data_IF_761151909986
#
_entry.id   IF_761151909986
#
_cell.length_a   1.000
_cell.length_b   1.000
_cell.length_c   1.000
_cell.angle_alpha   90.00
_cell.angle_beta   90.00
_cell.angle_gamma   90.00
#
_symmetry.space_group_name_H-M   'P 1'
#
loop_
_entity.id
_entity.type
_entity.pdbx_description
1 polymer ?
#
# COMPACT_ATOMS: atom_id res chain seq x y z
N UNK A 1 20.18 6.30 13.66
CA UNK A 1 19.58 5.79 12.30
C UNK A 1 19.63 4.49 12.10
N UNK A 2 19.07 3.76 11.51
CA UNK A 2 18.85 2.54 11.22
C UNK A 2 19.57 2.02 9.89
N UNK A 3 19.39 0.69 9.59
CA UNK A 3 20.69 0.94 8.21
C UNK A 3 20.26 -0.27 7.31
N UNK A 4 18.98 -0.67 7.49
CA UNK A 4 18.07 -1.69 6.85
C UNK A 4 17.56 -1.15 5.28
N UNK A 5 17.73 -0.25 5.34
CA UNK A 5 17.72 0.49 3.54
C UNK A 5 18.79 1.44 3.12
N UNK A 6 19.70 1.33 3.75
CA UNK A 6 20.94 2.38 4.39
C UNK A 6 20.97 2.46 2.31
N UNK A 7 20.91 4.09 1.81
CA UNK A 7 21.16 3.79 -0.08
C UNK A 7 19.80 3.23 -1.07
N UNK A 8 19.19 2.61 0.00
CA UNK A 8 18.03 2.02 -1.23
C UNK A 8 16.98 3.28 -1.43
N UNK A 9 16.20 3.34 -2.79
CA UNK A 9 15.76 4.23 -3.11
C UNK A 9 14.14 3.33 -3.38
N UNK A 10 13.29 4.40 -2.82
CA UNK A 10 12.35 3.59 -2.65
C UNK A 10 10.90 5.36 -3.08
N UNK A 11 10.02 4.05 -3.77
CA UNK A 11 9.29 4.85 -4.68
C UNK A 11 7.92 4.50 -3.52
N UNK A 12 6.88 5.73 -2.89
CA UNK A 12 5.97 5.46 -2.16
C UNK A 12 4.67 6.19 -2.48
N UNK A 13 3.33 5.29 -3.39
CA UNK A 13 2.44 6.20 -3.69
C UNK A 13 1.51 6.43 -2.36
N UNK A 14 0.71 7.23 -2.43
CA UNK A 14 -0.16 7.93 -1.35
C UNK A 14 0.99 8.19 0.01
N UNK A 15 1.78 8.73 -0.32
CA UNK A 15 2.79 9.30 0.62
C UNK A 15 2.61 10.25 1.43
N UNK A 16 1.54 10.58 1.16
CA UNK A 16 1.32 12.43 2.26
C UNK A 16 0.75 11.81 3.26
N UNK A 17 -0.11 10.94 3.65
CA UNK A 17 -0.96 10.76 5.00
C UNK A 17 -1.00 9.37 5.54
N UNK A 18 -1.78 8.80 6.48
CA UNK A 18 -1.69 7.84 7.11
C UNK A 18 -0.84 6.75 7.01
N UNK A 19 -0.62 5.82 6.41
CA UNK A 19 0.00 4.39 6.58
C UNK A 19 1.14 5.16 5.56
N UNK A 20 1.08 5.67 4.46
CA UNK A 20 2.01 6.29 3.41
C UNK A 20 3.29 7.02 3.96
N UNK A 21 2.39 8.21 4.80
CA UNK A 21 3.13 8.79 5.61
C UNK A 21 3.89 8.32 6.66
N UNK A 22 3.49 7.77 7.52
CA UNK A 22 4.21 6.69 8.50
C UNK A 22 5.51 5.69 8.05
N UNK A 23 5.14 5.12 6.70
CA UNK A 23 6.58 4.09 5.86
C UNK A 23 7.19 5.65 5.44
N UNK A 24 7.12 6.37 5.05
CA UNK A 24 7.94 7.49 4.09
C UNK A 24 8.93 7.91 5.56
N UNK A 25 8.14 8.23 6.46
CA UNK A 25 9.33 8.82 8.26
C UNK A 25 10.29 7.18 8.30
N UNK A 26 9.65 6.40 8.46
CA UNK A 26 9.95 4.72 8.70
C UNK A 26 11.40 4.32 7.69
N UNK A 27 11.22 4.90 6.54
CA UNK A 27 12.24 4.44 5.63
C UNK A 27 13.03 5.53 5.41
N UNK A 28 12.85 6.85 5.53
CA UNK A 28 14.24 7.42 5.74
C UNK A 28 14.97 7.44 7.47
N UNK A 29 14.18 6.77 8.40
CA UNK A 29 14.94 6.76 9.75
C UNK A 29 16.10 5.59 9.62
N UNK A 30 15.81 4.47 8.68
CA UNK A 30 16.58 3.47 8.04
C UNK A 30 17.41 3.61 6.94
N UNK A 31 17.34 4.74 6.53
CA UNK A 31 18.71 5.41 5.41
C UNK A 31 17.99 5.35 3.97
N UNK A 32 16.84 5.11 3.89
CA UNK A 32 16.36 5.29 2.82
C UNK A 32 16.66 6.51 1.90
N UNK A 33 16.37 6.75 0.51
CA UNK A 33 16.16 7.93 -0.37
C UNK A 33 14.84 8.12 -0.95
N UNK A 34 13.90 8.94 -0.59
CA UNK A 34 12.57 8.57 -0.92
C UNK A 34 12.05 9.40 -2.01
N UNK A 35 11.08 8.56 -2.28
CA UNK A 35 10.50 9.60 -3.68
C UNK A 35 8.57 9.40 -3.41
N UNK A 36 7.91 10.55 -3.09
CA UNK A 36 6.86 10.80 -2.68
C UNK A 36 5.78 10.58 -3.81
N UNK A 37 4.68 9.61 -4.02
CA UNK A 37 3.76 10.12 -5.23
C UNK A 37 2.45 10.23 -4.64
N UNK A 38 2.31 11.53 -4.85
CA UNK A 38 0.72 12.08 -3.84
C UNK A 38 0.09 13.24 -5.16
N UNK A 39 -1.35 12.73 -5.40
CA UNK A 39 -2.45 13.82 -5.67
C UNK A 39 -1.80 15.26 -4.94
N UNK A 40 -2.12 15.08 -3.26
CA UNK A 40 -2.64 16.10 -2.65
C UNK A 40 -0.90 16.90 -2.93
N UNK A 41 -0.34 17.93 -3.53
CA UNK A 41 0.69 18.84 -4.39
C UNK A 41 0.71 19.52 -2.73
N UNK A 42 -0.23 19.97 -2.11
CA UNK A 42 -0.21 20.97 -1.50
C UNK A 42 0.88 20.57 -0.25
N UNK A 43 0.21 18.98 0.71
CA UNK A 43 1.01 18.32 1.87
C UNK A 43 2.01 17.96 0.87
N UNK A 44 2.50 17.40 -0.39
CA UNK A 44 3.75 16.97 -1.19
C UNK A 44 4.48 18.02 -0.54
N UNK A 45 4.48 19.06 -1.03
CA UNK A 45 5.46 19.89 -1.30
C UNK A 45 5.56 20.42 0.47
N UNK A 46 4.94 20.67 1.15
CA UNK A 46 5.31 20.67 2.32
C UNK A 46 6.14 19.92 3.16
N UNK A 47 5.62 18.02 2.91
CA UNK A 47 6.50 17.44 3.51
C UNK A 47 8.15 17.56 2.70
N UNK A 48 8.06 17.91 1.38
CA UNK A 48 9.74 17.70 0.69
C UNK A 48 10.71 18.84 1.70
N UNK A 49 9.74 20.43 1.94
CA UNK A 49 10.56 21.09 2.59
C UNK A 49 10.67 20.24 4.06
N UNK A 50 10.05 19.43 4.98
CA UNK A 50 10.47 18.94 6.17
C UNK A 50 11.38 17.93 6.31
N UNK A 51 11.52 17.10 5.09
CA UNK A 51 11.85 15.99 5.61
C UNK A 51 13.31 15.74 4.28
N UNK A 52 14.09 15.11 4.13
CA UNK A 52 14.47 14.62 3.10
C UNK A 52 14.02 13.94 1.96
N UNK A 53 12.78 14.09 1.11
CA UNK A 53 12.29 13.62 0.64
C UNK A 53 12.19 14.37 -0.99
N UNK A 54 12.43 13.71 -2.23
CA UNK A 54 11.54 14.03 -3.18
C UNK A 54 10.22 13.90 -3.63
N UNK A 55 9.33 15.01 -4.10
CA UNK A 55 7.81 15.15 -3.87
C UNK A 55 7.86 14.84 -5.45
N UNK A 56 6.66 13.99 -6.00
CA UNK A 56 6.00 14.21 -7.54
C UNK A 56 4.28 14.36 -6.85
N UNK A 57 3.67 15.37 -7.73
CA UNK A 57 2.43 15.16 -7.64
C UNK A 57 1.77 14.20 -8.97
N UNK A 58 1.32 13.48 -8.37
CA UNK A 58 0.53 12.07 -9.49
C UNK A 58 -0.37 11.92 -9.44
N UNK A 59 -1.62 11.48 -10.03
CA UNK A 59 -2.39 10.48 -9.54
C UNK A 59 -2.00 9.55 -10.63
N UNK A 60 -2.52 8.39 -9.83
CA UNK A 60 -1.63 7.17 -10.15
C UNK A 60 -2.65 5.97 -10.86
N UNK A 61 -3.62 6.61 -11.45
CA UNK A 61 -4.46 6.51 -12.61
C UNK A 61 -4.46 6.91 -14.17
N UNK A 62 -3.61 7.83 -14.10
CA UNK A 62 -3.03 7.95 -15.12
C UNK A 62 -1.46 7.36 -15.33
N UNK A 63 -0.91 6.60 -16.62
CA UNK A 63 0.06 6.24 -16.88
C UNK A 63 1.36 6.97 -17.21
N UNK A 64 0.62 7.99 -17.87
CA UNK A 64 2.62 9.13 -17.93
C UNK A 64 2.69 9.37 -17.05
N UNK A 65 1.99 9.79 -15.83
CA UNK A 65 2.55 10.27 -14.75
C UNK A 65 3.32 9.15 -13.58
N UNK A 66 2.47 8.36 -13.78
CA UNK A 66 3.09 6.63 -13.16
C UNK A 66 4.65 6.87 -13.59
N UNK A 67 4.97 6.66 -14.67
CA UNK A 67 5.95 6.41 -15.56
C UNK A 67 7.12 7.71 -15.41
N UNK A 68 6.61 8.76 -15.39
CA UNK A 68 7.03 10.35 -14.77
C UNK A 68 7.95 10.00 -13.08
N UNK A 69 6.94 9.46 -12.34
CA UNK A 69 7.17 8.94 -10.78
C UNK A 69 8.38 8.40 -11.10
N UNK A 70 8.37 7.27 -11.48
CA UNK A 70 9.13 6.38 -11.32
C UNK A 70 10.47 6.25 -12.31
N UNK A 71 10.28 7.41 -12.77
CA UNK A 71 11.91 7.81 -14.40
C UNK A 71 12.42 9.16 -13.03
N UNK A 72 11.62 10.37 -12.42
CA UNK A 72 12.21 10.91 -11.21
C UNK A 72 13.03 10.45 -10.23
N UNK A 73 12.35 9.16 -9.83
CA UNK A 73 13.18 8.28 -8.55
C UNK A 73 14.69 7.91 -9.29
N UNK A 74 14.85 7.48 -10.64
CA UNK A 74 15.99 7.20 -11.24
C UNK A 74 16.82 8.16 -11.74
N UNK A 75 16.43 8.66 -12.50
CA UNK A 75 16.92 10.45 -12.97
C UNK A 75 17.76 10.99 -11.56
N UNK A 76 17.11 11.02 -10.37
CA UNK A 76 17.53 11.53 -8.86
C UNK A 76 18.50 10.90 -8.48
N UNK A 77 18.83 9.61 -8.27
CA UNK A 77 19.00 8.70 -7.39
C UNK A 77 19.93 7.66 -8.32
N UNK A 78 19.66 7.31 -9.17
CA UNK A 78 20.50 6.50 -10.41
C UNK A 78 19.61 4.88 -9.93
N UNK A 79 18.40 4.89 -9.37
CA UNK A 79 18.08 3.56 -9.08
C UNK A 79 16.76 3.22 -8.70
N UNK A 80 15.95 2.17 -8.57
CA UNK A 80 14.40 2.27 -7.74
C UNK A 80 14.77 0.54 -7.21
N UNK A 81 14.83 0.92 -5.67
CA UNK A 81 14.99 -0.88 -5.23
C UNK A 81 13.42 -0.98 -4.79
N UNK A 82 12.86 0.10 -4.12
CA UNK A 82 11.42 -0.77 -3.79
C UNK A 82 10.88 0.43 -4.07
N UNK A 83 9.25 -0.44 -4.53
CA UNK A 83 7.89 -0.25 -4.68
C UNK A 83 7.01 -0.24 -3.86
N UNK A 84 6.46 0.78 -3.08
CA UNK A 84 5.86 0.85 -2.31
C UNK A 84 4.13 1.21 -2.77
N UNK A 85 3.48 0.47 -3.37
CA UNK A 85 2.03 0.68 -3.88
C UNK A 85 1.03 0.64 -2.83
N UNK A 86 0.82 2.07 -1.86
CA UNK A 86 0.19 2.34 -1.42
C UNK A 86 -1.01 3.09 -1.51
N UNK A 87 -1.13 4.03 -2.67
CA UNK A 87 -2.31 4.73 -2.94
C UNK A 87 -3.24 3.68 -3.10
N UNK A 88 -4.36 4.36 -2.25
CA UNK A 88 -6.08 3.72 -2.38
C UNK A 88 -7.25 4.51 -2.13
N UNK A 89 -8.20 4.29 -2.66
CA UNK A 89 -9.36 5.22 -2.25
C UNK A 89 -10.24 4.13 -1.75
N UNK A 90 -11.50 4.76 -0.13
CA UNK A 90 -12.66 3.52 -0.06
C UNK A 90 -13.71 4.70 0.09
N UNK A 91 -14.26 4.90 -0.84
CA UNK A 91 -15.24 5.98 -0.94
C UNK A 91 -16.65 5.36 -0.36
N UNK A 92 -17.45 6.44 0.25
CA UNK A 92 -18.71 5.58 1.13
C UNK A 92 -19.83 5.06 -0.16
N UNK A 93 -19.87 5.56 -1.55
CA UNK A 93 -20.73 5.10 -2.46
C UNK A 93 -20.43 3.55 -2.69
N UNK A 94 -19.03 2.98 -1.96
CA UNK A 94 -18.96 1.36 -2.76
C UNK A 94 -19.47 0.64 -1.56
N UNK A 95 -21.03 -0.22 -1.64
CA UNK A 95 -21.45 -0.42 -0.76
C UNK A 95 -21.85 -2.21 -1.30
N UNK A 96 -23.48 -2.53 -1.09
CA UNK A 96 -23.64 -4.17 -1.43
C UNK A 96 -24.02 -4.14 -2.94
N UNK A 97 -23.35 -5.18 -3.98
CA UNK A 97 -23.65 -5.27 -5.02
C UNK A 97 -25.19 -4.99 -5.60
N UNK A 98 -26.05 -4.68 -4.69
CA UNK A 98 -26.95 -4.19 -5.26
C UNK A 98 -27.57 -3.08 -5.56
N UNK A 99 -26.51 -1.89 -4.59
CA UNK A 99 -26.59 -0.58 -4.47
C UNK A 99 -25.09 0.15 -5.06
N UNK A 100 -23.96 -0.27 -5.36
CA UNK A 100 -22.88 0.00 -6.00
C UNK A 100 -23.20 0.26 -7.68
N UNK A 101 -22.91 1.16 -7.83
CA UNK A 101 -23.43 1.75 -9.04
C UNK A 101 -21.92 1.11 -10.13
N UNK A 102 -21.96 1.29 -11.06
CA UNK A 102 -20.96 1.01 -12.41
C UNK A 102 -19.69 2.14 -12.38
N UNK A 103 -20.20 3.23 -12.16
CA UNK A 103 -19.12 4.43 -11.77
C UNK A 103 -18.09 4.30 -10.71
N UNK A 104 -19.14 4.14 -9.35
CA UNK A 104 -17.98 3.98 -8.44
C UNK A 104 -17.61 2.55 -8.65
N UNK A 105 -17.78 1.21 -8.90
CA UNK A 105 -17.11 0.38 -9.37
C UNK A 105 -16.04 0.70 -9.54
N UNK A 106 -15.55 1.44 -11.33
CA UNK A 106 -15.24 1.49 -11.96
C UNK A 106 -13.74 2.05 -11.26
N UNK A 107 -13.97 3.48 -10.74
CA UNK A 107 -13.43 4.43 -10.23
C UNK A 107 -12.63 3.41 -8.72
N UNK A 108 -13.38 2.64 -8.22
CA UNK A 108 -12.61 2.31 -7.71
C UNK A 108 -11.41 0.95 -7.93
N UNK A 109 -11.95 0.83 -9.03
CA UNK A 109 -11.11 -0.82 -9.84
C UNK A 109 -9.69 0.44 -10.48
N UNK A 110 -10.17 1.67 -10.80
CA UNK A 110 -9.17 2.08 -11.37
C UNK A 110 -7.91 3.02 -10.42
N UNK A 111 -8.46 3.20 -9.17
CA UNK A 111 -7.55 4.14 -8.03
C UNK A 111 -7.06 2.89 -7.42
N UNK A 112 -7.37 1.25 -7.46
CA UNK A 112 -6.91 0.60 -6.48
C UNK A 112 -6.13 -0.61 -6.73
N UNK A 113 -6.55 -1.17 -8.49
CA UNK A 113 -6.05 -2.28 -9.17
C UNK A 113 -5.19 -1.71 -10.18
N UNK A 114 -5.97 -1.32 -11.27
CA UNK A 114 -5.14 -0.55 -12.77
C UNK A 114 -4.11 0.40 -12.03
N UNK A 115 -4.31 1.11 -11.00
CA UNK A 115 -2.87 2.09 -10.46
C UNK A 115 -1.89 1.21 -9.77
N UNK A 116 -2.19 0.19 -9.25
CA UNK A 116 -0.97 -0.90 -9.31
C UNK A 116 -0.19 -1.49 -10.06
N UNK A 117 -1.44 -2.05 -11.12
CA UNK A 117 -0.50 -2.67 -12.22
C UNK A 117 0.65 -1.64 -12.94
N UNK A 118 -0.07 -0.13 -12.87
CA UNK A 118 0.58 0.72 -13.78
C UNK A 118 1.89 1.12 -12.94
N UNK A 119 1.95 0.95 -10.94
CA UNK A 119 3.12 0.96 -10.68
C UNK A 119 4.05 -0.11 -10.70
N UNK A 120 3.73 -1.30 -10.54
CA UNK A 120 4.42 -2.67 -10.75
C UNK A 120 4.97 -2.25 -12.26
N UNK A 121 4.48 -2.01 -13.83
CA UNK A 121 4.88 -1.96 -14.93
C UNK A 121 5.93 -0.96 -14.66
N UNK A 122 5.62 0.27 -14.35
CA UNK A 122 6.81 1.32 -14.79
C UNK A 122 8.19 1.22 -13.44
N UNK A 123 8.20 0.20 -12.68
CA UNK A 123 9.07 -0.08 -11.31
C UNK A 123 10.11 -1.11 -11.73
N UNK A 124 9.23 -1.95 -12.77
CA UNK A 124 9.82 -3.36 -12.83
C UNK A 124 11.42 -2.87 -14.28
N UNK A 125 11.15 -2.53 -15.28
CA UNK A 125 12.06 -2.56 -16.04
C UNK A 125 13.21 -2.02 -15.53
N UNK A 126 13.48 -0.96 -14.49
CA UNK A 126 14.66 -0.49 -13.67
C UNK A 126 15.05 -1.43 -12.93
N UNK A 127 13.96 -2.56 -11.99
CA UNK A 127 14.35 -3.56 -11.25
C UNK A 127 14.73 -4.61 -11.52
N UNK A 128 14.36 -4.92 -13.09
CA UNK A 128 15.10 -6.06 -14.18
C UNK A 128 16.33 -5.78 -14.73
N UNK A 129 17.31 -4.30 -15.07
CA UNK A 129 18.16 -4.05 -15.28
C UNK A 129 19.27 -4.09 -13.91
N UNK A 130 18.90 -3.76 -12.88
CA UNK A 130 19.76 -3.63 -11.58
C UNK A 130 19.68 -5.62 -10.78
N UNK A 131 18.66 -6.03 -11.39
CA UNK A 131 18.92 -7.54 -10.76
C UNK A 131 18.46 -7.67 -9.28
N UNK A 132 17.34 -7.09 -8.98
CA UNK A 132 17.41 -6.78 -7.60
C UNK A 132 16.16 -5.80 -7.47
N UNK A 133 15.33 -6.27 -6.82
CA UNK A 133 13.71 -5.35 -6.17
C UNK A 133 13.17 -5.59 -5.23
N UNK A 134 12.30 -5.15 -4.51
CA UNK A 134 11.31 -5.11 -4.08
C UNK A 134 10.07 -4.04 -4.37
N UNK A 135 8.75 -4.98 -4.70
CA UNK A 135 7.58 -4.58 -4.64
C UNK A 135 6.23 -5.11 -3.60
N UNK A 136 5.67 -3.63 -2.52
CA UNK A 136 4.95 -4.06 -1.76
C UNK A 136 3.87 -3.61 -2.31
N UNK A 137 2.55 -4.46 -2.60
CA UNK A 137 1.25 -3.95 -2.78
C UNK A 137 0.36 -3.83 -1.63
N UNK A 138 -0.16 -2.61 -1.44
CA UNK A 138 -1.41 -2.73 -0.47
C UNK A 138 -2.59 -3.53 -0.95
N UNK A 139 -2.29 -4.45 -0.57
CA UNK A 139 -4.16 -5.07 -0.51
C UNK A 139 -5.04 -5.10 0.89
N UNK A 140 -5.75 -6.32 1.13
CA UNK A 140 -6.18 -5.72 2.56
C UNK A 140 -6.70 -7.34 3.14
N UNK A 141 -7.29 -7.09 4.61
CA UNK A 141 -7.74 -8.09 4.93
C UNK A 141 -9.20 -8.34 3.93
N UNK A 142 -9.90 -7.51 3.87
CA UNK A 142 -10.85 -7.90 2.82
C UNK A 142 -11.24 -8.62 1.45
N UNK A 143 -9.38 -8.38 0.88
CA UNK A 143 -9.29 -9.50 -0.33
C UNK A 143 -9.10 -10.93 0.24
N UNK A 144 -8.89 -11.39 1.30
CA UNK A 144 -8.48 -12.60 2.23
C UNK A 144 -10.10 -13.60 2.65
N UNK A 145 -10.92 -12.46 3.25
CA UNK A 145 -11.79 -12.73 3.56
C UNK A 145 -12.98 -11.62 3.50
N UNK A 146 -14.50 -12.42 3.94
CA UNK A 146 -15.49 -11.26 3.67
C UNK A 146 -15.44 -10.32 4.67
N UNK A 147 -16.11 -9.24 4.25
CA UNK A 147 -16.14 -7.72 5.07
C UNK A 147 -17.55 -7.89 5.89
N UNK A 148 -17.48 -7.41 6.97
CA UNK A 148 -18.13 -7.25 7.54
C UNK A 148 -19.70 -6.20 6.81
N UNK A 149 -19.07 -4.89 6.61
CA UNK A 149 -19.73 -4.01 5.91
C UNK A 149 -19.17 -4.52 4.56
N UNK A 150 -20.38 -4.07 3.53
CA UNK A 150 -20.59 -4.08 1.95
C UNK A 150 -19.65 -3.35 1.61
N UNK A 151 -18.94 -3.59 0.61
CA UNK A 151 -17.46 -2.97 -0.02
C UNK A 151 -17.21 -3.44 -1.25
N UNK A 152 -18.07 -3.89 -2.25
CA UNK A 152 -18.24 -4.73 -2.89
C UNK A 152 -16.83 -5.02 -3.82
N UNK A 153 -16.56 -3.13 -4.47
CA UNK A 153 -15.66 -2.75 -5.38
C UNK A 153 -14.09 -2.88 -4.64
N UNK A 154 -14.04 -2.12 -3.45
CA UNK A 154 -13.11 -2.16 -2.77
C UNK A 154 -12.59 -3.88 -2.56
N UNK A 155 -13.22 -4.82 -2.28
CA UNK A 155 -12.79 -6.40 -1.83
C UNK A 155 -12.35 -6.63 -3.56
N UNK A 156 -13.48 -6.35 -4.29
CA UNK A 156 -12.68 -7.14 -6.15
C UNK A 156 -11.55 -6.38 -6.23
N UNK A 157 -11.08 -5.37 -5.91
CA UNK A 157 -10.08 -4.81 -6.46
C UNK A 157 -8.71 -5.32 -5.72
N UNK A 158 -8.81 -5.00 -4.23
CA UNK A 158 -7.71 -5.97 -3.79
C UNK A 158 -7.77 -7.07 -3.47
N UNK A 159 -8.54 -8.03 -4.23
CA UNK A 159 -8.59 -9.45 -4.56
C UNK A 159 -7.20 -9.41 -5.71
N UNK A 160 -7.68 -8.77 -6.47
CA UNK A 160 -7.28 -8.55 -7.86
C UNK A 160 -5.56 -8.19 -7.52
N UNK A 161 -5.56 -7.11 -6.66
CA UNK A 161 -3.97 -7.03 -6.11
C UNK A 161 -3.35 -8.14 -5.94
N UNK A 162 -4.07 -8.85 -4.88
CA UNK A 162 -3.59 -10.23 -4.18
C UNK A 162 -3.01 -11.08 -5.52
N UNK A 163 -4.14 -11.37 -6.45
CA UNK A 163 -3.47 -12.13 -7.53
C UNK A 163 -3.04 -11.96 -8.35
N UNK A 164 -2.93 -10.81 -8.86
CA UNK A 164 -1.41 -10.05 -8.98
C UNK A 164 -0.11 -10.41 -8.64
N UNK A 165 -0.15 -9.97 -7.27
CA UNK A 165 1.21 -9.56 -6.63
C UNK A 165 1.73 -11.53 -6.65
N UNK A 166 0.70 -12.35 -6.74
CA UNK A 166 1.10 -13.53 -6.94
C UNK A 166 2.14 -14.18 -8.26
N UNK A 167 1.30 -13.85 -9.36
CA UNK A 167 2.02 -13.63 -10.31
C UNK A 167 3.31 -13.31 -10.60
N UNK A 168 3.42 -11.87 -10.19
CA UNK A 168 4.80 -10.95 -10.52
C UNK A 168 5.76 -11.73 -9.64
N UNK A 169 5.45 -12.16 -8.57
CA UNK A 169 6.10 -13.14 -7.57
C UNK A 169 6.68 -14.18 -7.75
N UNK A 170 6.07 -14.64 -9.05
CA UNK A 170 6.54 -16.26 -9.52
C UNK A 170 7.29 -15.89 -10.46
N UNK A 171 6.88 -14.64 -11.61
CA UNK A 171 7.31 -14.59 -12.85
C UNK A 171 8.83 -13.96 -12.24
N UNK A 172 8.38 -12.92 -11.51
CA UNK A 172 10.37 -12.57 -11.50
C UNK A 172 11.31 -12.52 -10.71
N UNK A 173 10.83 -13.83 -9.61
CA UNK A 173 11.62 -14.55 -8.43
C UNK A 173 12.97 -14.57 -8.97
N UNK A 174 13.17 -15.46 -9.60
CA UNK A 174 14.44 -15.78 -10.96
C UNK A 174 15.80 -14.17 -10.67
N UNK A 175 14.81 -13.14 -11.59
CA UNK A 175 15.47 -11.80 -11.71
C UNK A 175 15.80 -11.62 -10.17
N UNK A 176 15.51 -11.80 -9.25
CA UNK A 176 15.87 -11.21 -8.05
C UNK A 176 14.85 -10.40 -7.40
N UNK A 177 13.71 -10.05 -8.08
CA UNK A 177 12.91 -9.47 -7.42
C UNK A 177 11.60 -9.85 -7.20
N UNK A 178 11.30 -9.54 -5.57
CA UNK A 178 10.51 -10.02 -4.84
C UNK A 178 9.30 -9.09 -4.85
N UNK A 179 7.81 -10.18 -5.22
CA UNK A 179 6.95 -9.28 -5.09
C UNK A 179 5.63 -9.52 -3.72
N UNK A 180 5.23 -8.55 -2.95
CA UNK A 180 4.82 -9.22 -1.82
C UNK A 180 3.21 -8.58 -1.50
N UNK A 181 2.44 -8.82 -1.30
CA UNK A 181 0.99 -8.49 -0.75
C UNK A 181 1.05 -7.54 0.70
N UNK A 182 0.93 -6.69 1.06
CA UNK A 182 0.74 -6.33 2.61
C UNK A 182 -0.93 -5.88 2.76
N UNK A 183 -1.31 -7.15 3.71
CA UNK A 183 -2.38 -7.02 4.23
C UNK A 183 -3.43 -6.46 5.32
N UNK A 184 -3.11 -5.38 5.31
CA UNK A 184 -3.54 -4.75 6.65
C UNK A 184 -5.04 -5.56 7.03
N UNK A 185 -5.42 -5.04 7.96
CA UNK A 185 -6.82 -5.02 8.91
C UNK A 185 -7.13 -3.47 9.18
N UNK A 186 -7.99 -3.30 10.23
CA UNK A 186 -8.47 -2.16 10.40
C UNK A 186 -7.70 -1.07 10.71
N UNK A 187 -7.33 -0.21 10.28
CA UNK A 187 -6.01 0.91 10.51
C UNK A 187 -6.63 2.28 10.98
N UNK A 188 -5.81 2.82 12.18
CA UNK A 188 -6.53 4.18 12.33
C UNK A 188 -5.39 5.08 12.03
N UNK A 189 -6.56 5.61 10.36
CA UNK A 189 -6.56 6.92 9.35
C UNK A 189 -6.80 7.89 9.41
N UNK A 190 -6.37 8.61 8.70
CA UNK A 190 -7.39 9.99 8.37
C UNK A 190 -8.92 9.33 7.35
N UNK A 191 -8.71 8.72 6.48
CA UNK A 191 -9.49 7.96 5.78
C UNK A 191 -10.23 6.98 6.59
N UNK A 192 -9.79 5.96 7.80
CA UNK A 192 -10.86 5.43 8.16
C UNK A 192 -11.51 6.02 9.13
N UNK A 193 -11.32 7.41 9.84
CA UNK A 193 -12.07 8.19 11.05
C UNK A 193 -13.28 8.88 10.21
N UNK A 194 -13.10 9.12 8.66
CA UNK A 194 -14.13 9.37 7.89
C UNK A 194 -15.24 8.12 7.97
N UNK A 195 -14.56 7.04 8.12
CA UNK A 195 -15.40 5.81 7.89
C UNK A 195 -16.11 5.33 9.33
N UNK A 196 -15.72 5.37 10.08
CA UNK A 196 -15.82 6.02 11.99
C UNK A 196 -17.00 6.54 11.84
N UNK A 197 -17.26 8.06 11.98
CA UNK A 197 -17.81 8.79 11.77
C UNK A 197 -19.06 8.87 11.12
N UNK A 198 -19.19 8.40 9.82
CA UNK A 198 -20.45 7.91 8.99
C UNK A 198 -21.45 6.89 9.23
N UNK A 199 -19.86 5.62 10.11
CA UNK A 199 -21.36 4.43 10.86
C UNK A 199 -20.38 3.99 12.31
N UNK A 200 -20.55 4.91 13.75
CA UNK A 200 -19.63 4.52 14.73
C UNK A 200 -20.43 2.97 15.31
N UNK A 201 -21.90 2.79 15.03
CA UNK A 201 -22.21 1.61 15.18
C UNK A 201 -21.54 0.09 14.87
N UNK A 202 -21.09 0.47 13.02
CA UNK A 202 -20.33 -0.15 12.19
C UNK A 202 -18.91 -0.78 13.05
N UNK A 203 -18.30 0.99 13.27
CA UNK A 203 -16.62 0.89 13.78
C UNK A 203 -16.65 -0.43 14.89
N UNK A 204 -17.87 -0.10 16.14
CA UNK A 204 -17.87 -0.94 17.44
C UNK A 204 -18.27 -2.59 16.90
N UNK A 205 -18.89 -2.59 16.04
CA UNK A 205 -18.30 -4.20 15.67
C UNK A 205 -17.68 -4.44 14.86
N UNK A 206 -17.26 -3.86 14.32
CA UNK A 206 -15.68 -3.99 13.99
C UNK A 206 -14.42 -4.13 14.87
N UNK A 207 -14.23 -3.46 15.57
CA UNK A 207 -13.56 -3.51 16.84
C UNK A 207 -14.00 -4.82 17.74
N UNK A 208 -14.89 -5.09 18.01
CA UNK A 208 -15.37 -6.12 19.08
C UNK A 208 -14.56 -7.49 17.95
N UNK A 209 -14.28 -7.49 16.61
CA UNK A 209 -13.72 -8.68 15.80
C UNK A 209 -12.45 -8.44 15.89
N UNK A 210 -11.62 -7.66 16.71
CA UNK A 210 -10.73 -7.95 16.89
C UNK A 210 -9.97 -8.37 18.13
N UNK A 211 -9.49 -9.41 17.51
CA UNK A 211 -8.60 -10.06 18.73
C UNK A 211 -7.65 -9.46 19.73
N UNK A 212 -7.10 -8.00 19.42
CA UNK A 212 -6.17 -6.86 19.88
C UNK A 212 -6.78 -6.33 20.18
N UNK A 213 -8.37 -6.15 20.08
CA UNK A 213 -9.31 -4.94 20.88
C UNK A 213 -9.26 -3.78 20.46
N UNK A 214 -8.20 -3.42 19.47
CA UNK A 214 -7.74 -2.45 18.86
C UNK A 214 -7.85 -2.22 17.14
N UNK A 215 -7.84 -0.83 16.41
CA UNK A 215 -7.01 -0.37 15.58
C UNK A 215 -6.05 -0.98 15.34
N UNK A 216 -5.13 -0.75 14.63
CA UNK A 216 -3.36 -0.80 14.08
C UNK A 216 -2.79 0.89 14.02
N UNK A 217 -1.91 1.11 14.48
CA UNK A 217 -1.49 2.45 14.50
C UNK A 217 -0.89 2.50 12.85
N UNK A 218 -0.54 3.56 12.15
CA UNK A 218 -0.18 3.29 10.78
C UNK A 218 1.03 2.70 10.86
N UNK A 219 1.95 3.36 11.62
CA UNK A 219 3.29 3.25 12.15
C UNK A 219 3.82 1.46 12.35
N UNK A 220 2.68 0.70 12.81
CA UNK A 220 2.52 -1.49 12.79
C UNK A 220 2.48 -1.23 11.44
N UNK A 221 1.68 -0.99 10.66
CA UNK A 221 1.40 -1.37 8.98
C UNK A 221 2.86 -0.53 8.42
N UNK A 222 3.43 0.22 8.64
CA UNK A 222 5.09 1.05 7.86
C UNK A 222 5.70 0.01 8.68
N UNK A 223 6.25 -0.91 10.06
CA UNK A 223 7.10 -1.50 10.28
C UNK A 223 6.95 -3.15 9.80
N UNK A 224 5.89 -3.45 9.01
CA UNK A 224 5.60 -4.34 7.92
C UNK A 224 6.58 -4.04 6.68
N UNK A 225 5.96 -3.21 6.41
CA UNK A 225 6.26 -2.64 4.92
C UNK A 225 7.82 -2.57 4.78
N UNK A 226 9.03 -1.94 5.87
CA UNK A 226 9.81 -1.81 5.86
C UNK A 226 10.18 -3.28 5.68
N UNK A 227 9.79 -4.37 6.61
CA UNK A 227 10.24 -5.57 6.73
C UNK A 227 10.38 -6.16 5.48
N UNK A 228 9.35 -6.12 4.73
CA UNK A 228 9.54 -6.72 3.65
C UNK A 228 9.81 -6.09 2.00
N UNK A 229 10.51 -4.41 2.65
CA UNK A 229 11.38 -3.49 1.92
C UNK A 229 12.68 -3.91 1.90
N UNK A 230 13.54 -4.41 3.19
CA UNK A 230 14.34 -5.24 3.38
C UNK A 230 15.13 -6.27 2.84
N UNK A 231 16.11 -6.59 3.06
CA UNK A 231 16.97 -7.72 2.84
C UNK A 231 16.32 -9.09 3.73
N UNK A 232 16.26 -8.66 5.21
CA UNK A 232 14.91 -9.23 6.32
C UNK A 232 14.27 -10.18 5.56
N UNK A 233 13.66 -9.88 4.89
CA UNK A 233 12.47 -10.83 3.65
C UNK A 233 13.12 -11.09 2.53
N UNK A 234 14.49 -11.25 2.72
CA UNK A 234 14.67 -11.88 1.10
C UNK A 234 14.80 -13.45 0.29
N UNK A 235 13.86 -14.22 1.27
CA UNK A 235 12.95 -15.38 0.92
C UNK A 235 11.77 -15.49 0.55
N UNK A 236 11.03 -14.33 1.19
CA UNK A 236 9.58 -14.14 0.76
C UNK A 236 9.43 -13.03 -0.25
N UNK A 237 8.21 -14.10 -1.56
CA UNK A 237 7.90 -13.39 -2.38
C UNK A 237 6.96 -14.14 -2.67
N UNK A 238 5.80 -13.54 -3.57
CA UNK A 238 4.32 -13.56 -3.53
C UNK A 238 3.71 -14.06 -2.11
N UNK A 239 4.14 -13.73 -1.73
CA UNK A 239 3.21 -14.01 -0.27
C UNK A 239 2.15 -12.81 0.20
N UNK A 240 0.98 -13.44 0.76
CA UNK A 240 0.25 -12.23 1.33
C UNK A 240 0.58 -11.91 3.06
N UNK A 241 0.99 -10.74 3.29
CA UNK A 241 1.23 -10.78 4.90
C UNK A 241 0.40 -10.20 5.38
N UNK A 242 -0.09 -10.92 6.22
CA UNK A 242 -1.39 -9.83 7.21
C UNK A 242 -0.84 -9.63 8.69
N UNK A 243 -1.30 -8.18 8.76
CA UNK A 243 -1.08 -7.46 9.59
C UNK A 243 -2.62 -6.71 10.17
N UNK A 244 -3.72 -7.70 10.95
CA UNK A 244 -4.95 -7.81 11.02
C UNK A 244 -5.11 -7.80 12.51
N UNK A 245 -4.21 -7.62 13.37
CA UNK A 245 -4.54 -7.84 15.01
C UNK A 245 -5.17 -9.46 15.15
N UNK A 246 -5.04 -10.51 14.30
CA UNK A 246 -5.70 -11.70 14.45
C UNK A 246 -7.12 -11.97 14.48
N UNK A 247 -7.62 -11.13 13.08
CA UNK A 247 -8.91 -11.00 13.04
C UNK A 247 -9.18 -12.56 11.81
N UNK A 248 -7.98 -12.84 10.68
CA UNK A 248 -8.00 -13.85 10.02
C UNK A 248 -7.73 -15.06 10.75
N UNK A 249 -7.38 -15.05 11.98
CA UNK A 249 -6.66 -16.04 12.53
C UNK A 249 -7.85 -16.62 13.94
N UNK A 250 -8.99 -16.26 13.89
CA UNK A 250 -10.09 -16.12 14.78
C UNK A 250 -11.35 -16.73 14.30
N UNK A 251 -11.66 -17.38 15.11
CA UNK A 251 -12.54 -18.33 14.34
C UNK A 251 -13.88 -17.54 15.56
N UNK A 252 -13.57 -16.97 16.67
CA UNK A 252 -14.87 -16.60 17.51
C UNK A 252 -13.46 -15.49 18.19
N UNK A 253 -13.37 -14.26 18.08
CA UNK A 253 -13.25 -13.53 18.84
C UNK A 253 -13.50 -13.24 20.64
N UNK A 254 -12.34 -13.29 21.43
CA UNK A 254 -12.53 -13.09 22.69
C UNK A 254 -13.24 -11.78 22.83
N UNK A 255 -14.46 -11.88 23.86
CA UNK A 255 -15.15 -11.36 24.74
C UNK A 255 -14.44 -10.30 25.53
#
# INVERSE_FOLDING_TARGET
MGTRLQGRVAVITGGCSGVGLAAVKKFLDEGAKVVIGDVNAEAGAALAEELDVTFVAVDVTDPDQVQALFRTAFDTYGSVDIAYNNAEIVPLDDQSILTTDLDAWRRVQEANLTSVYLCCQAALPYMLEQKHGSIINTASLAAVMGSATSQISYTASKGGVLAMTRELGVQFARDGIRVNALCPGPVSTPLSQELIDSDPEGAERELARIPMGRFAEPQEIAAAALFLASDESSFITASQFLVDGGISGSYVPPL
#
